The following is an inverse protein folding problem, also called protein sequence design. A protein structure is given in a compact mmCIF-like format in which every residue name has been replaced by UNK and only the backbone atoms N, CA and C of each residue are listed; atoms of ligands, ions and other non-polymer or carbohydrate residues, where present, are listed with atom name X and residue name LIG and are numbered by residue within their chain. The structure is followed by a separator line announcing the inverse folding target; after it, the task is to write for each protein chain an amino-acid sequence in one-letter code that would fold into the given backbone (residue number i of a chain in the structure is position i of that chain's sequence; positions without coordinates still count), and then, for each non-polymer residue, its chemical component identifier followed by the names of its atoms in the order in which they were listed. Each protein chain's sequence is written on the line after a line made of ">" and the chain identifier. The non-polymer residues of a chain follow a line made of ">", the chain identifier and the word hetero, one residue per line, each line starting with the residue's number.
data_IF_190342166313
#
_entry.id   IF_190342166313
#
_cell.length_a   1.000
_cell.length_b   1.000
_cell.length_c   1.000
_cell.angle_alpha   90.00
_cell.angle_beta   90.00
_cell.angle_gamma   90.00
#
_symmetry.space_group_name_H-M   'P 1'
#
loop_
_entity.id
_entity.type
_entity.pdbx_description
1 polymer ?
#
# COMPACT_ATOMS: atom_id res chain seq x y z
N UNK A 1 -7.15 15.38 -6.07
CA UNK A 1 -6.27 14.33 -5.33
C UNK A 1 -6.36 14.91 -3.97
N UNK A 2 -6.19 13.85 -2.98
CA UNK A 2 -6.76 14.05 -1.46
C UNK A 2 -5.95 12.71 -0.64
N UNK A 3 -4.88 13.47 -0.04
CA UNK A 3 -4.31 12.47 0.67
C UNK A 3 -4.71 13.24 2.44
N UNK A 4 -3.56 12.32 3.47
CA UNK A 4 -4.01 12.60 5.01
C UNK A 4 -3.30 11.63 6.02
N UNK A 5 -3.94 11.78 7.34
CA UNK A 5 -3.09 10.75 7.91
C UNK A 5 -4.55 10.18 9.08
N UNK A 6 -4.98 9.08 9.29
CA UNK A 6 -5.78 8.51 10.14
C UNK A 6 -5.30 7.49 10.98
N UNK A 7 -5.67 7.46 12.64
CA UNK A 7 -5.10 6.41 13.60
C UNK A 7 -6.15 5.28 13.08
N UNK A 8 -5.55 4.44 12.26
CA UNK A 8 -5.96 3.34 11.92
C UNK A 8 -4.43 2.77 11.31
N UNK A 9 -4.75 1.25 10.56
CA UNK A 9 -3.43 0.75 10.17
C UNK A 9 -3.97 -0.36 8.65
N UNK A 10 -3.25 -0.60 8.02
CA UNK A 10 -2.80 -1.12 6.86
C UNK A 10 -3.28 -2.66 7.90
N UNK A 11 -3.03 -3.63 8.76
CA UNK A 11 -3.51 -4.57 9.44
C UNK A 11 -4.75 -4.47 9.44
N UNK A 12 -5.44 -3.05 10.34
CA UNK A 12 -6.92 -3.19 10.79
C UNK A 12 -7.46 -2.94 9.45
N UNK A 13 -7.06 -2.46 8.70
CA UNK A 13 -7.71 -2.75 7.03
C UNK A 13 -8.04 -3.78 6.51
N UNK A 14 -6.86 -4.83 6.31
CA UNK A 14 -6.50 -6.09 6.38
C UNK A 14 -7.73 -7.37 7.05
N UNK A 15 -7.68 -6.88 7.95
CA UNK A 15 -8.12 -7.69 9.18
C UNK A 15 -9.60 -7.57 9.23
N UNK A 16 -10.24 -6.11 9.13
CA UNK A 16 -12.04 -5.86 8.67
C UNK A 16 -12.34 -6.11 7.26
N UNK A 17 -11.17 -6.58 6.20
CA UNK A 17 -11.37 -7.12 4.74
C UNK A 17 -11.87 -5.82 4.21
N UNK A 18 -11.53 -4.99 4.45
CA UNK A 18 -12.03 -3.66 3.62
C UNK A 18 -12.32 -3.25 2.24
N UNK A 19 -13.61 -3.37 1.60
CA UNK A 19 -14.02 -3.57 0.37
C UNK A 19 -13.25 -3.08 -0.88
N UNK A 20 -12.72 -2.07 -0.33
CA UNK A 20 -11.68 -1.42 -1.78
C UNK A 20 -10.86 -2.47 -2.10
N UNK A 21 -10.17 -3.02 -1.05
CA UNK A 21 -9.57 -4.28 -1.72
C UNK A 21 -9.78 -5.29 -2.74
N UNK A 22 -11.29 -5.13 -2.75
CA UNK A 22 -11.80 -5.98 -3.76
C UNK A 22 -11.93 -5.24 -5.11
N UNK A 23 -12.18 -3.83 -4.86
CA UNK A 23 -11.85 -3.30 -5.90
C UNK A 23 -10.63 -2.82 -6.66
N UNK A 24 -9.60 -2.91 -6.17
CA UNK A 24 -8.26 -2.62 -6.58
C UNK A 24 -7.56 -4.14 -6.52
N UNK A 25 -7.45 -4.90 -7.42
CA UNK A 25 -7.15 -6.06 -7.60
C UNK A 25 -5.54 -6.39 -7.22
N UNK A 26 -4.90 -5.65 -7.76
CA UNK A 26 -3.18 -5.51 -7.96
C UNK A 26 -2.66 -4.55 -6.03
N UNK A 27 -1.73 -4.97 -5.87
CA UNK A 27 -1.58 -4.55 -4.45
C UNK A 27 0.13 -4.77 -5.16
N UNK A 28 0.92 -3.12 -4.60
CA UNK A 28 2.02 -3.72 -4.91
C UNK A 28 3.12 -2.87 -3.68
N UNK A 29 3.41 -4.37 -2.83
CA UNK A 29 4.39 -3.70 -1.43
C UNK A 29 5.50 -3.43 -1.37
N UNK A 30 5.73 -2.15 -1.53
CA UNK A 30 7.29 -1.79 -1.56
C UNK A 30 8.11 -1.48 -0.29
N UNK A 31 7.08 -1.48 0.89
CA UNK A 31 8.02 -1.57 2.48
C UNK A 31 7.55 -2.60 3.34
N UNK A 32 8.12 -3.15 3.82
CA UNK A 32 7.77 -4.42 5.09
C UNK A 32 8.90 -3.75 6.20
N UNK A 33 8.62 -3.60 7.68
CA UNK A 33 9.61 -3.61 8.55
C UNK A 33 10.53 -2.36 8.55
N UNK A 34 10.31 -1.62 8.07
CA UNK A 34 11.39 -0.37 7.21
C UNK A 34 12.56 -0.91 6.13
N UNK A 35 12.15 -2.06 5.08
CA UNK A 35 12.78 -2.44 4.37
C UNK A 35 12.26 -2.38 3.11
N UNK A 36 12.79 -1.87 2.14
CA UNK A 36 12.50 -1.26 1.02
C UNK A 36 13.36 -1.94 -0.23
N UNK A 37 13.38 -2.98 0.40
CA UNK A 37 13.95 -4.35 -0.63
C UNK A 37 13.24 -5.73 -0.86
N UNK A 38 12.34 -5.74 -1.10
CA UNK A 38 11.34 -7.05 -0.85
C UNK A 38 11.62 -8.28 -1.58
N UNK A 39 12.98 -7.93 -2.73
CA UNK A 39 13.69 -8.85 -3.44
C UNK A 39 14.92 -9.49 -2.54
N UNK A 40 15.21 -9.00 -1.64
CA UNK A 40 16.02 -9.34 -0.77
C UNK A 40 15.45 -10.13 0.34
N UNK A 41 14.06 -10.09 0.99
CA UNK A 41 13.56 -11.01 1.79
C UNK A 41 13.12 -12.16 2.01
N UNK A 42 13.62 -13.26 2.47
CA UNK A 42 13.02 -14.96 2.31
C UNK A 42 11.75 -14.45 2.43
N UNK A 43 10.88 -13.57 3.03
CA UNK A 43 9.54 -14.18 3.24
C UNK A 43 9.07 -13.39 1.86
N UNK A 44 9.96 -12.67 1.17
CA UNK A 44 9.33 -12.62 0.08
C UNK A 44 9.47 -13.37 -0.95
N UNK A 45 10.31 -14.53 -1.24
CA UNK A 45 11.23 -15.23 -1.86
C UNK A 45 9.98 -16.44 -1.37
N UNK A 46 9.78 -17.08 -0.16
CA UNK A 46 8.50 -17.67 0.05
C UNK A 46 7.75 -17.65 -0.67
N UNK A 47 6.40 -16.29 -0.11
CA UNK A 47 5.75 -15.65 -0.85
C UNK A 47 5.90 -16.05 -2.58
N UNK A 48 6.48 -15.38 -3.40
CA UNK A 48 6.25 -15.87 -4.52
C UNK A 48 6.43 -16.78 -5.46
N UNK A 49 7.56 -17.45 -4.46
CA UNK A 49 7.52 -19.27 -4.56
C UNK A 49 6.19 -20.40 -4.70
N UNK A 50 5.14 -20.09 -3.22
CA UNK A 50 4.25 -20.42 -2.90
C UNK A 50 2.81 -19.79 -3.56
N UNK A 51 3.04 -18.52 -3.90
CA UNK A 51 1.48 -18.12 -4.27
C UNK A 51 1.45 -17.57 -5.63
N UNK A 52 1.00 -18.53 -6.80
CA UNK A 52 0.53 -17.66 -8.20
C UNK A 52 0.74 -16.72 -8.51
N UNK A 53 -0.46 -16.05 -7.54
CA UNK A 53 -1.01 -14.23 -7.93
C UNK A 53 0.17 -13.34 -7.57
N UNK A 54 1.51 -13.79 -6.54
CA UNK A 54 2.76 -13.08 -6.29
C UNK A 54 4.13 -13.39 -7.75
N UNK A 55 4.23 -12.18 -7.42
CA UNK A 55 5.33 -11.58 -8.31
C UNK A 55 6.96 -10.46 -8.10
N UNK A 56 7.52 -10.87 -8.19
CA UNK A 56 8.46 -9.67 -8.28
C UNK A 56 8.31 -8.48 -9.29
N UNK A 57 8.23 -7.03 -9.19
CA UNK A 57 8.41 -6.34 -10.30
C UNK A 57 9.21 -5.11 -9.36
N UNK A 58 10.49 -5.20 -10.13
CA UNK A 58 11.87 -4.55 -9.40
C UNK A 58 12.08 -5.58 -8.05
N UNK A 59 12.06 -4.10 -7.34
CA UNK A 59 12.39 -4.30 -5.83
C UNK A 59 11.21 -4.57 -4.88
N UNK A 60 9.59 -4.67 -5.12
CA UNK A 60 8.73 -4.44 -4.71
C UNK A 60 7.73 -5.94 -4.91
N UNK A 61 7.26 -6.34 -4.07
CA UNK A 61 6.48 -7.73 -4.34
C UNK A 61 4.71 -7.25 -4.50
N UNK A 62 4.70 -7.70 -5.91
CA UNK A 62 3.05 -7.32 -6.62
C UNK A 62 2.28 -8.98 -6.22
N UNK A 63 1.34 -8.67 -5.68
CA UNK A 63 -0.01 -9.11 -5.41
C UNK A 63 -0.98 -8.86 -6.34
N UNK A 64 -1.35 -9.79 -7.02
CA UNK A 64 -2.38 -9.74 -8.10
C UNK A 64 -3.82 -10.51 -7.67
N UNK A 65 -4.84 -10.42 -8.52
CA UNK A 65 -6.07 -11.17 -8.67
C UNK A 65 -7.04 -10.80 -7.81
N UNK A 66 -6.32 -9.72 -6.69
CA UNK A 66 -7.73 -9.81 -5.04
C UNK A 66 -7.17 -10.57 -4.08
N UNK A 67 -6.02 -11.08 -4.14
CA UNK A 67 -5.20 -12.01 -3.36
C UNK A 67 -4.78 -10.93 -1.79
N UNK A 68 -4.47 -9.69 -1.79
CA UNK A 68 -3.89 -8.87 -0.94
C UNK A 68 -4.43 -9.37 0.70
N UNK A 69 -5.70 -9.70 0.63
CA UNK A 69 -6.15 -10.02 2.16
C UNK A 69 -5.66 -11.30 2.71
N UNK A 70 -5.93 -12.41 1.73
CA UNK A 70 -5.42 -13.91 1.75
C UNK A 70 -3.75 -13.81 2.06
N UNK A 71 -3.52 -13.39 1.48
CA UNK A 71 -1.78 -13.39 1.47
C UNK A 71 -1.16 -12.80 2.44
N UNK A 72 -1.90 -11.38 3.23
CA UNK A 72 -1.56 -10.70 4.32
C UNK A 72 -1.43 -11.58 5.71
N UNK A 73 -3.03 -11.79 5.68
CA UNK A 73 -3.12 -13.38 7.26
C UNK A 73 -2.14 -14.50 6.76
N UNK A 74 -2.03 -15.28 5.78
CA UNK A 74 -1.40 -15.65 5.50
C UNK A 74 0.34 -16.19 5.68
N UNK A 75 0.60 -15.17 5.81
CA UNK A 75 2.01 -14.92 5.78
C UNK A 75 2.52 -13.59 7.35
N UNK A 76 1.41 -13.21 7.58
CA UNK A 76 1.46 -12.31 8.37
C UNK A 76 2.00 -10.81 8.17
N UNK A 77 1.42 -10.51 6.81
CA UNK A 77 1.93 -8.79 6.54
C UNK A 77 1.80 -8.25 7.08
N UNK A 78 2.12 -6.74 7.11
CA UNK A 78 1.76 -5.94 7.80
C UNK A 78 1.50 -5.14 9.59
N UNK A 79 2.41 -6.13 10.20
CA UNK A 79 2.71 -5.72 10.87
C UNK A 79 3.31 -4.44 11.80
N UNK A 80 3.77 -3.89 11.30
CA UNK A 80 4.74 -2.54 11.26
C UNK A 80 4.64 -1.74 10.54
N UNK A 81 6.13 -0.99 9.91
CA UNK A 81 6.36 0.19 9.26
C UNK A 81 6.11 -0.68 7.71
N UNK A 82 4.75 -0.68 7.51
CA UNK A 82 4.48 -1.37 5.82
C UNK A 82 4.02 -0.32 4.85
N UNK A 83 4.29 -0.47 3.43
CA UNK A 83 3.48 0.49 2.86
C UNK A 83 3.23 -0.08 1.57
N UNK A 84 1.98 -0.01 0.85
CA UNK A 84 1.45 -0.41 -0.37
C UNK A 84 0.84 0.66 -0.92
N UNK A 85 0.80 -0.19 -2.12
CA UNK A 85 0.05 0.82 -3.79
C UNK A 85 -1.06 0.09 -4.27
N UNK A 86 -2.01 0.70 -4.12
CA UNK A 86 -3.27 -0.27 -4.79
C UNK A 86 -3.42 0.18 -6.33
N UNK A 87 -3.99 -0.66 -7.15
CA UNK A 87 -4.22 -0.56 -8.43
C UNK A 87 -5.11 -1.29 -9.16
N UNK A 88 -6.33 -0.71 -9.81
CA UNK A 88 -7.00 -1.49 -11.02
C UNK A 88 -6.84 -2.23 -11.89
N UNK A 89 -5.72 -2.08 -12.29
CA UNK A 89 -4.80 -2.46 -13.62
C UNK A 89 -3.16 -2.82 -13.29
N UNK A 90 -2.86 -4.39 -13.51
CA UNK A 90 -1.28 -4.53 -13.51
C UNK A 90 -0.71 -3.42 -13.78
N UNK A 91 0.11 -3.07 -12.41
CA UNK A 91 0.95 -1.84 -13.13
C UNK A 91 2.24 -2.81 -13.53
N UNK A 92 3.06 -1.29 -14.40
CA UNK A 92 4.25 -1.63 -15.28
C UNK A 92 5.20 -1.76 -14.45
N UNK A 93 5.62 -0.74 -13.82
CA UNK A 93 6.50 -0.03 -12.94
C UNK A 93 6.86 -0.32 -11.62
N UNK A 94 7.86 0.08 -11.16
CA UNK A 94 7.81 -0.13 -9.84
C UNK A 94 7.97 1.74 -8.97
N UNK A 95 8.01 1.53 -7.65
CA UNK A 95 8.30 2.93 -7.45
C UNK A 95 9.48 3.40 -7.45
N UNK A 96 9.78 4.79 -7.46
CA UNK A 96 11.16 4.98 -7.31
C UNK A 96 11.76 4.72 -6.06
N UNK A 97 13.13 5.13 -5.95
CA UNK A 97 13.64 4.54 -4.71
C UNK A 97 13.78 5.79 -3.69
N UNK A 98 13.25 6.78 -4.21
CA UNK A 98 13.63 8.20 -2.89
C UNK A 98 12.10 8.67 -3.04
N UNK A 99 11.23 7.92 -3.64
CA UNK A 99 9.46 8.07 -3.21
C UNK A 99 8.71 7.21 -2.29
N UNK A 100 8.40 7.79 -1.17
CA UNK A 100 7.55 7.40 -0.18
C UNK A 100 6.91 7.99 0.71
N UNK A 101 5.91 7.28 1.11
CA UNK A 101 4.69 7.95 1.94
C UNK A 101 4.90 8.14 3.65
N UNK A 102 5.54 7.32 4.28
CA UNK A 102 6.24 7.06 5.39
C UNK A 102 6.63 8.13 5.77
N UNK A 103 6.97 8.41 7.09
CA UNK A 103 7.48 9.12 8.57
C UNK A 103 8.71 9.72 7.93
N UNK A 104 9.10 11.01 7.83
CA UNK A 104 8.48 11.55 8.79
C UNK A 104 7.51 12.89 9.02
N UNK A 105 6.76 12.43 7.45
CA UNK A 105 5.85 13.19 7.20
C UNK A 105 4.38 12.64 7.71
N UNK A 106 3.93 13.74 8.53
CA UNK A 106 2.52 13.36 8.63
C UNK A 106 1.80 14.34 7.84
N UNK A 107 0.82 13.41 6.47
CA UNK A 107 -0.32 14.64 6.08
C UNK A 107 -1.32 15.17 5.97
N UNK A 108 -1.11 15.46 7.27
CA UNK A 108 -1.95 16.37 7.84
C UNK A 108 -1.34 17.52 7.86
N UNK A 109 0.06 17.78 8.30
CA UNK A 109 1.06 18.91 8.60
C UNK A 109 1.63 19.25 7.44
N UNK A 110 1.98 18.61 6.06
CA UNK A 110 2.73 18.65 5.16
C UNK A 110 2.42 18.39 3.89
N UNK A 111 2.27 19.25 3.10
CA UNK A 111 1.60 18.46 2.02
C UNK A 111 3.29 17.67 1.00
N UNK A 112 2.48 16.21 0.42
CA UNK A 112 3.32 15.37 -0.21
C UNK A 112 4.03 15.64 -1.25
N UNK A 113 5.34 15.50 -0.91
CA UNK A 113 6.42 15.45 -1.96
C UNK A 113 5.91 16.02 -3.56
N UNK A 114 6.67 16.81 -4.53
CA UNK A 114 5.98 16.98 -5.98
C UNK A 114 6.00 16.17 -6.44
N UNK A 115 7.46 14.71 -6.07
CA UNK A 115 7.94 13.91 -7.30
C UNK A 115 7.24 12.59 -6.75
N UNK A 116 6.11 12.54 -5.66
CA UNK A 116 5.26 11.00 -5.58
C UNK A 116 4.48 11.50 -5.93
N UNK A 117 3.78 12.62 -5.91
CA UNK A 117 2.83 12.95 -6.64
C UNK A 117 2.37 13.14 -8.23
N UNK A 118 3.50 13.35 -8.61
CA UNK A 118 3.86 13.34 -9.90
C UNK A 118 3.81 11.91 -10.89
N UNK A 119 4.70 11.18 -9.81
CA UNK A 119 4.83 9.65 -10.05
C UNK A 119 3.70 9.02 -9.36
N UNK A 120 2.38 9.54 -8.53
CA UNK A 120 0.85 8.57 -8.33
C UNK A 120 0.42 9.13 -9.54
N UNK A 121 0.41 10.48 -10.11
CA UNK A 121 -0.35 10.60 -11.07
C UNK A 121 0.04 9.85 -12.10
N UNK A 122 0.96 9.20 -12.39
CA UNK A 122 1.80 8.77 -13.62
C UNK A 122 1.56 7.32 -13.51
N UNK A 123 1.61 7.06 -12.61
CA UNK A 123 1.59 5.10 -12.26
C UNK A 123 0.52 4.55 -13.01
N UNK A 124 -0.48 5.30 -12.56
CA UNK A 124 -2.32 4.53 -12.62
C UNK A 124 -2.60 4.02 -11.33
N UNK A 125 -1.93 4.60 -10.07
CA UNK A 125 -1.98 4.03 -9.12
C UNK A 125 -3.42 5.10 -7.92
N UNK A 126 -4.26 4.31 -8.04
CA UNK A 126 -5.81 4.94 -7.23
C UNK A 126 -5.97 5.02 -5.37
N UNK A 127 -5.05 4.34 -5.22
CA UNK A 127 -4.97 4.52 -3.60
C UNK A 127 -3.01 4.05 -3.08
N UNK A 128 -2.47 4.71 -2.23
CA UNK A 128 -1.53 4.64 -1.61
C UNK A 128 -1.54 4.66 0.08
N UNK A 129 -1.15 4.04 0.72
CA UNK A 129 -1.37 3.70 2.09
C UNK A 129 0.32 3.23 2.42
N UNK A 130 0.91 3.97 3.87
CA UNK A 130 1.71 3.80 4.37
C UNK A 130 1.53 3.73 6.42
N UNK A 131 1.68 2.80 6.73
CA UNK A 131 1.90 2.55 8.16
C UNK A 131 3.13 2.84 9.21
N UNK A 132 2.58 3.60 10.26
CA UNK A 132 3.81 3.92 11.58
C UNK A 132 3.34 3.91 12.83
N UNK A 133 3.27 5.18 13.08
CA UNK A 133 2.40 5.82 14.17
C UNK A 133 0.88 5.65 14.45
N UNK A 134 0.46 6.06 12.89
CA UNK A 134 -1.04 5.86 12.05
C UNK A 134 -0.72 5.72 10.70
N UNK A 135 -2.04 5.48 9.74
CA UNK A 135 -1.43 5.73 8.53
C UNK A 135 -1.81 6.63 8.14
N UNK A 136 -1.18 7.05 6.93
CA UNK A 136 -0.75 7.92 5.75
C UNK A 136 -1.66 7.18 4.67
N UNK A 137 -2.47 8.21 4.15
CA UNK A 137 -2.72 7.82 2.69
C UNK A 137 -2.66 8.67 1.51
N UNK A 138 -3.04 8.17 0.26
CA UNK A 138 -2.81 9.29 -1.17
C UNK A 138 -3.86 8.78 -1.88
N UNK A 139 -4.84 9.44 -2.33
CA UNK A 139 -5.78 8.60 -3.48
C UNK A 139 -6.60 9.76 -4.31
N UNK A 140 -6.70 9.33 -5.68
CA UNK A 140 -7.32 9.95 -6.47
C UNK A 140 -9.19 9.72 -6.43
N UNK A 141 -9.14 9.29 -5.60
CA UNK A 141 -10.91 8.64 -5.58
C UNK A 141 -11.83 9.17 -3.74
N UNK A 142 -12.57 10.34 -4.22
CA UNK A 142 -13.62 10.93 -3.25
C UNK A 142 -13.97 9.42 -2.40
N UNK A 143 -14.17 8.51 -2.74
CA UNK A 143 -15.34 7.46 -2.12
C UNK A 143 -14.34 6.56 -1.55
N UNK A 144 -13.30 6.65 -2.08
CA UNK A 144 -11.75 6.18 -0.79
C UNK A 144 -12.03 6.77 0.33
N UNK A 145 -12.39 8.11 0.08
CA UNK A 145 -11.46 8.88 1.61
C UNK A 145 -13.32 9.29 2.05
N UNK A 146 -14.62 8.63 1.45
CA UNK A 146 -15.44 8.52 2.86
C UNK A 146 -15.56 7.43 3.67
N UNK A 147 -15.03 6.76 2.85
CA UNK A 147 -15.07 4.91 3.22
C UNK A 147 -14.09 5.20 4.02
N UNK A 148 -12.72 5.63 4.19
CA UNK A 148 -11.77 5.73 5.31
C UNK A 148 -11.87 6.51 6.50
N UNK A 149 -12.54 8.16 6.52
CA UNK A 149 -13.39 8.76 7.51
C UNK A 149 -14.63 8.06 8.07
N UNK A 150 -15.46 7.24 7.37
CA UNK A 150 -16.56 6.64 8.48
C UNK A 150 -16.01 4.90 9.40
N UNK A 151 -14.41 4.52 9.11
CA UNK A 151 -14.04 4.54 10.08
C UNK A 151 -13.65 4.81 11.33
N UNK A 152 -13.24 5.98 11.12
CA UNK A 152 -12.62 6.48 12.05
C UNK A 152 -13.87 7.26 13.72
N UNK A 153 -15.29 6.70 12.92
CA UNK A 153 -16.44 7.37 13.74
C UNK A 153 -17.16 6.23 14.48
N UNK A 154 -16.57 4.42 13.56
CA UNK A 154 -17.24 3.47 14.50
C UNK A 154 -16.57 3.31 15.74
#
# INVERSE_FOLDING_TARGET
>A
MYYGWLQDSIYDLTESQWEVFDQLPYALITRIDSSNDMASLLVTETIVHSEDACSLLGRSLLIGDAHLVEIAQKYELFSHFDEIWLYKERPTADIPQDVWLGPPLELCAEEPPVELLDWFNASGCILGLSDGTGMNYITNSQEIVDSLNKRQVA
#
